data_IF_013098509285
#
_entry.id   IF_013098509285
#
_cell.length_a   1.000
_cell.length_b   1.000
_cell.length_c   1.000
_cell.angle_alpha   90.00
_cell.angle_beta   90.00
_cell.angle_gamma   90.00
#
_symmetry.space_group_name_H-M   'P 1'
#
loop_
_entity.id
_entity.type
_entity.pdbx_description
1 polymer ?
#
# COMPACT_ATOMS: atom_id res chain seq x y z
N UNK A 1 -30.51 -9.47 -20.98
CA UNK A 1 -29.11 -8.46 -21.57
C UNK A 1 -29.06 -7.46 -20.01
N UNK A 2 -27.78 -7.30 -19.20
CA UNK A 2 -27.37 -6.75 -18.48
C UNK A 2 -26.68 -5.48 -19.22
N UNK A 3 -27.41 -4.24 -18.20
CA UNK A 3 -27.25 -3.00 -18.46
C UNK A 3 -25.81 -3.34 -17.65
N UNK A 4 -24.96 -2.96 -18.09
CA UNK A 4 -23.42 -2.59 -17.94
C UNK A 4 -23.01 -1.06 -17.47
N UNK A 5 -24.30 -0.75 -16.10
CA UNK A 5 -23.91 0.37 -15.36
C UNK A 5 -22.15 1.12 -15.80
N UNK A 6 -22.50 1.72 -16.42
CA UNK A 6 -21.14 2.85 -17.02
C UNK A 6 -20.30 3.59 -15.76
N UNK A 7 -19.23 2.86 -15.76
CA UNK A 7 -18.80 3.31 -14.46
C UNK A 7 -18.07 4.95 -14.57
N UNK A 8 -17.98 5.53 -13.07
CA UNK A 8 -18.07 6.83 -13.31
C UNK A 8 -16.45 7.18 -13.38
N UNK A 9 -15.76 5.91 -12.87
CA UNK A 9 -14.41 6.23 -12.26
C UNK A 9 -13.67 4.89 -13.25
N UNK A 10 -12.75 5.31 -13.83
CA UNK A 10 -11.52 4.46 -14.64
C UNK A 10 -10.39 3.94 -13.85
N UNK A 11 -9.91 4.73 -12.61
CA UNK A 11 -8.91 4.01 -12.16
C UNK A 11 -9.79 3.55 -10.44
N UNK A 12 -8.81 2.18 -10.33
CA UNK A 12 -8.85 1.68 -9.13
C UNK A 12 -7.31 1.42 -8.18
N UNK A 13 -7.75 2.27 -6.41
CA UNK A 13 -6.57 2.89 -5.46
C UNK A 13 -7.14 1.63 -4.82
N UNK A 14 -5.75 0.75 -4.24
CA UNK A 14 -5.77 -0.59 -3.84
C UNK A 14 -5.30 -0.60 -2.75
N UNK A 15 -5.38 -0.57 -1.24
CA UNK A 15 -4.65 -0.12 0.10
C UNK A 15 -4.25 -1.86 -0.05
N UNK A 16 -3.21 -2.11 0.10
CA UNK A 16 -2.80 -3.33 0.51
C UNK A 16 -2.70 -3.52 2.17
N UNK A 17 -2.86 -4.07 2.98
CA UNK A 17 -2.41 -4.02 4.83
C UNK A 17 -2.68 -5.71 5.22
N UNK A 18 -1.86 -6.23 6.03
CA UNK A 18 -2.87 -6.80 7.00
C UNK A 18 -4.01 -6.39 8.22
N UNK A 19 -4.89 -6.64 8.93
CA UNK A 19 -5.51 -6.12 9.71
C UNK A 19 -4.38 -6.14 10.54
N UNK A 20 -4.78 -5.11 11.68
CA UNK A 20 -3.91 -4.24 12.84
C UNK A 20 -4.17 -5.05 13.96
N UNK A 21 -3.57 -6.60 13.97
CA UNK A 21 -3.69 -7.43 15.27
C UNK A 21 -2.03 -7.50 15.61
N UNK A 22 -1.82 -7.48 17.14
CA UNK A 22 -0.62 -6.86 17.35
C UNK A 22 0.20 -8.25 17.62
N UNK A 23 -0.35 -9.29 17.75
CA UNK A 23 0.98 -10.70 17.26
C UNK A 23 1.31 -10.84 15.80
N UNK A 24 0.81 -10.32 14.93
CA UNK A 24 0.84 -10.63 13.77
C UNK A 24 1.22 -9.42 12.76
N UNK A 25 1.53 -8.31 13.42
CA UNK A 25 1.38 -7.18 12.29
C UNK A 25 2.74 -6.54 13.39
N UNK A 26 3.56 -5.41 12.68
CA UNK A 26 4.71 -4.93 12.91
C UNK A 26 6.07 -5.47 14.32
N UNK A 27 6.00 -6.94 13.40
CA UNK A 27 6.78 -7.77 14.42
C UNK A 27 8.54 -7.55 14.44
N UNK A 28 8.80 -6.99 13.75
CA UNK A 28 10.32 -6.20 13.72
C UNK A 28 10.73 -5.18 14.72
N UNK A 29 9.19 -4.30 14.94
CA UNK A 29 9.45 -3.73 16.17
C UNK A 29 9.13 -4.22 17.88
N UNK A 30 9.03 -5.04 17.78
CA UNK A 30 8.58 -6.17 19.17
C UNK A 30 9.63 -6.45 20.33
N UNK A 31 11.38 -5.68 19.79
CA UNK A 31 12.10 -5.52 20.51
C UNK A 31 11.38 -3.96 21.72
N UNK A 32 10.66 -3.13 20.55
CA UNK A 32 11.10 -1.36 21.16
C UNK A 32 9.34 -1.61 21.76
N UNK A 33 8.17 -2.37 21.03
CA UNK A 33 6.82 -2.10 21.10
C UNK A 33 6.06 -3.68 21.59
N UNK A 34 5.01 -3.48 23.18
CA UNK A 34 4.50 -4.47 22.81
C UNK A 34 3.41 -4.72 21.95
N UNK A 35 2.30 -6.09 22.54
CA UNK A 35 1.69 -6.01 20.80
C UNK A 35 0.49 -5.23 21.05
N UNK A 36 0.09 -4.41 22.34
CA UNK A 36 -0.57 -3.89 22.09
C UNK A 36 -0.28 -2.25 21.28
N UNK A 37 0.45 -1.95 21.59
CA UNK A 37 1.74 -1.01 21.08
C UNK A 37 1.38 -0.81 19.57
N UNK A 38 1.90 -2.03 19.16
CA UNK A 38 2.09 -2.64 17.65
C UNK A 38 0.59 -2.60 17.16
N UNK A 39 -0.70 -2.90 17.74
CA UNK A 39 -1.51 -2.63 16.99
C UNK A 39 -2.19 -1.44 17.01
N UNK A 40 -2.12 -0.93 18.05
CA UNK A 40 -2.42 1.23 17.91
C UNK A 40 -1.22 1.32 16.96
N UNK A 41 -0.41 1.17 16.73
CA UNK A 41 0.75 1.57 15.70
C UNK A 41 -0.10 1.21 14.44
N UNK A 42 -0.33 0.44 14.18
CA UNK A 42 -0.60 0.06 13.21
C UNK A 42 -2.05 0.53 12.76
N UNK A 43 -2.74 0.61 13.68
CA UNK A 43 -4.57 1.53 13.43
C UNK A 43 -3.81 3.00 13.14
N UNK A 44 -2.71 3.41 13.77
CA UNK A 44 -2.04 4.99 13.33
C UNK A 44 -1.94 4.96 11.89
N UNK A 45 -1.48 4.15 11.23
CA UNK A 45 -1.06 3.76 9.79
C UNK A 45 -2.25 3.94 9.07
N UNK A 46 -2.68 3.07 9.64
CA UNK A 46 -4.60 2.97 8.38
C UNK A 46 -5.39 4.04 8.79
N UNK A 47 -5.08 4.97 9.94
CA UNK A 47 -5.90 6.22 9.79
C UNK A 47 -4.94 7.09 8.51
N UNK A 48 -3.90 7.75 8.99
CA UNK A 48 -3.13 7.84 7.55
C UNK A 48 -3.29 7.86 6.37
N UNK A 49 -3.51 6.58 6.42
CA UNK A 49 -3.49 5.92 4.76
C UNK A 49 -4.46 6.02 4.24
N UNK A 50 -5.70 6.01 5.01
CA UNK A 50 -7.06 5.61 4.88
C UNK A 50 -7.55 7.71 4.43
N UNK A 51 -6.67 8.53 5.02
CA UNK A 51 -6.93 10.02 5.04
C UNK A 51 -6.50 10.19 3.70
N UNK A 52 -5.15 9.76 3.61
CA UNK A 52 -4.26 10.11 1.94
C UNK A 52 -5.27 9.34 0.59
N UNK A 53 -6.10 8.08 0.95
CA UNK A 53 -6.95 7.33 -0.07
C UNK A 53 -8.33 8.32 0.24
N UNK A 54 -8.93 8.78 1.15
CA UNK A 54 -10.00 9.57 0.52
C UNK A 54 -10.37 11.10 -0.26
N UNK A 55 -8.56 11.42 0.19
CA UNK A 55 -8.30 12.93 -0.59
C UNK A 55 -8.64 12.47 -2.49
N UNK A 56 -8.52 10.96 -2.97
CA UNK A 56 -8.77 10.34 -3.76
C UNK A 56 -10.05 9.69 -4.62
N UNK A 57 -10.68 9.87 -3.56
CA UNK A 57 -12.16 9.11 -3.86
C UNK A 57 -12.91 10.00 -4.98
N UNK A 58 -12.79 11.16 -5.27
CA UNK A 58 -13.60 11.88 -6.93
C UNK A 58 -12.87 11.10 -7.79
N UNK A 59 -11.57 10.38 -7.80
CA UNK A 59 -10.65 10.06 -8.97
C UNK A 59 -11.02 8.72 -9.20
N UNK A 60 -10.78 7.87 -8.13
CA UNK A 60 -10.48 6.57 -8.29
C UNK A 60 -11.43 6.04 -7.00
N UNK A 61 -12.15 4.73 -7.45
CA UNK A 61 -12.46 3.78 -6.54
C UNK A 61 -11.48 3.10 -5.79
N UNK A 62 -12.10 3.21 -4.46
CA UNK A 62 -11.02 2.86 -3.31
C UNK A 62 -11.39 1.22 -2.80
N UNK A 63 -10.42 0.46 -2.90
CA UNK A 63 -10.37 -0.88 -2.14
C UNK A 63 -9.50 -1.01 -1.11
N UNK A 64 -9.55 -1.82 -0.48
CA UNK A 64 -8.95 -1.89 0.95
C UNK A 64 -9.05 -4.00 0.97
N UNK A 65 -8.19 -4.09 0.68
CA UNK A 65 -7.17 -5.55 0.30
C UNK A 65 -6.63 -5.87 1.55
N UNK A 66 -7.30 -6.60 2.55
CA UNK A 66 -6.34 -7.02 3.95
C UNK A 66 -6.52 -8.32 3.89
N UNK A 67 -5.25 -9.15 4.60
CA UNK A 67 -4.90 -10.10 4.98
C UNK A 67 -4.78 -10.16 7.11
N UNK A 68 -4.32 -11.50 7.40
CA UNK A 68 -4.48 -11.65 8.78
C UNK A 68 -5.76 -13.06 8.99
N UNK A 69 -5.23 -13.46 10.35
CA UNK A 69 -5.96 -14.38 10.99
C UNK A 69 -7.22 -13.72 11.09
N UNK A 70 -7.60 -12.52 11.61
CA UNK A 70 -8.99 -11.70 12.33
C UNK A 70 -10.46 -11.64 10.84
N UNK A 71 -11.06 -10.62 11.50
CA UNK A 71 -12.42 -10.00 10.52
C UNK A 71 -12.54 -8.70 10.29
N UNK A 72 -12.36 -8.25 9.38
CA UNK A 72 -12.07 -6.74 9.03
C UNK A 72 -13.60 -5.39 9.68
N UNK A 73 -14.85 -6.87 9.91
CA UNK A 73 -15.35 -6.25 10.52
C UNK A 73 -15.65 -5.75 11.81
N UNK A 74 -14.40 -6.15 12.70
CA UNK A 74 -14.21 -5.62 14.08
C UNK A 74 -13.61 -4.11 13.56
N UNK A 75 -13.02 -3.97 12.86
CA UNK A 75 -12.43 -2.61 12.29
C UNK A 75 -13.19 -1.86 11.95
N UNK A 76 -14.96 -1.75 11.65
CA UNK A 76 -15.35 -1.38 10.86
C UNK A 76 -15.65 0.13 11.30
N UNK A 77 -15.74 0.34 12.58
CA UNK A 77 -15.40 2.16 13.19
C UNK A 77 -13.75 3.04 12.62
N UNK A 78 -13.00 2.04 11.81
CA UNK A 78 -11.73 2.94 11.41
C UNK A 78 -11.75 2.67 9.97
N UNK A 79 -12.72 1.70 9.24
CA UNK A 79 -12.78 1.87 8.12
C UNK A 79 -13.96 3.06 7.34
N UNK A 80 -13.30 3.68 6.41
CA UNK A 80 -14.39 3.88 5.60
C UNK A 80 -15.36 3.36 5.10
N UNK A 81 -16.74 4.25 5.26
CA UNK A 81 -17.58 3.01 4.12
C UNK A 81 -17.92 3.50 2.46
N UNK A 82 -16.85 4.26 2.41
CA UNK A 82 -16.37 4.25 0.87
C UNK A 82 -15.49 3.18 0.31
N UNK A 83 -14.77 2.68 1.10
CA UNK A 83 -14.25 1.55 0.19
C UNK A 83 -14.47 0.50 0.66
N UNK A 84 -13.95 -0.34 -0.76
CA UNK A 84 -14.52 -1.74 -0.74
C UNK A 84 -13.46 -2.92 -0.10
N UNK A 85 -13.75 -3.63 1.03
CA UNK A 85 -13.19 -4.61 1.99
C UNK A 85 -13.12 -5.68 0.60
N UNK A 86 -12.03 -6.32 0.50
CA UNK A 86 -11.91 -7.74 -0.22
C UNK A 86 -10.14 -8.18 0.57
N UNK A 87 -10.58 -9.64 0.56
CA UNK A 87 -9.42 -10.50 0.96
C UNK A 87 -8.70 -10.90 -0.04
N UNK A 88 -7.09 -10.98 0.43
CA UNK A 88 -5.62 -11.02 -0.32
C UNK A 88 -6.03 -12.42 -0.56
N UNK A 89 -5.88 -12.41 -1.52
CA UNK A 89 -5.81 -14.07 -2.60
C UNK A 89 -4.38 -14.46 -3.03
N UNK A 90 -3.83 -15.32 -2.99
CA UNK A 90 -2.17 -15.40 -3.23
C UNK A 90 -1.41 -16.21 -2.08
N UNK A 91 -0.64 -17.35 -2.73
CA UNK A 91 0.47 -17.77 -1.99
C UNK A 91 1.54 -16.55 -1.25
N UNK A 92 2.30 -16.29 -2.53
CA UNK A 92 2.95 -15.15 -2.40
C UNK A 92 2.18 -13.50 -2.30
N UNK A 93 3.23 -12.40 -1.70
CA UNK A 93 2.81 -11.53 -2.16
C UNK A 93 2.27 -10.45 -3.72
N UNK A 94 3.66 -11.14 -4.47
CA UNK A 94 3.51 -11.49 -6.05
C UNK A 94 2.26 -12.29 -6.05
N UNK A 95 1.44 -13.40 -5.97
CA UNK A 95 0.54 -13.78 -6.62
C UNK A 95 -0.66 -13.24 -6.23
N UNK A 96 -0.76 -12.24 -4.99
CA UNK A 96 -2.13 -11.96 -3.89
C UNK A 96 -2.08 -9.97 -4.70
N UNK A 97 -0.63 -9.61 -5.24
CA UNK A 97 -0.89 -8.24 -6.01
C UNK A 97 -1.44 -8.69 -7.44
N UNK A 98 -1.17 -9.70 -8.16
CA UNK A 98 -1.89 -10.11 -9.56
C UNK A 98 -3.19 -10.27 -9.64
N UNK A 99 -3.73 -11.04 -8.09
CA UNK A 99 -4.89 -11.46 -8.30
C UNK A 99 -5.37 -10.12 -8.11
N UNK A 100 -5.25 -9.21 -6.96
CA UNK A 100 -6.14 -8.02 -6.89
C UNK A 100 -6.08 -6.71 -8.44
N UNK A 101 -4.95 -7.14 -9.06
CA UNK A 101 -4.89 -6.46 -10.16
C UNK A 101 -5.76 -6.67 -11.36
N UNK A 102 -5.69 -8.11 -11.29
CA UNK A 102 -6.78 -8.52 -11.94
C UNK A 102 -7.91 -8.86 -11.95
N UNK A 103 -8.85 -8.32 -10.78
CA UNK A 103 -10.00 -8.39 -10.61
C UNK A 103 -10.56 -6.52 -10.48
N UNK A 104 -9.45 -6.06 -10.41
CA UNK A 104 -10.00 -4.41 -11.03
C UNK A 104 -9.78 -4.11 -12.43
N UNK A 105 -9.03 -4.89 -13.39
CA UNK A 105 -9.25 -4.90 -15.14
C UNK A 105 -10.55 -5.92 -15.13
N UNK A 106 -10.71 -7.02 -14.63
CA UNK A 106 -12.23 -7.53 -14.99
C UNK A 106 -13.50 -6.83 -14.48
N UNK A 107 -13.39 -6.35 -13.45
CA UNK A 107 -14.27 -5.02 -12.84
C UNK A 107 -14.08 -3.90 -13.86
N UNK A 108 -13.41 -3.42 -14.85
CA UNK A 108 -13.15 -2.86 -16.15
C UNK A 108 -12.91 -1.25 -15.80
N UNK A 109 -11.54 -1.40 -14.77
CA UNK A 109 -11.44 -0.50 -14.71
C UNK A 109 -9.69 -0.17 -15.60
N UNK A 110 -9.39 0.90 -16.07
CA UNK A 110 -8.46 0.97 -16.74
C UNK A 110 -6.98 1.23 -16.38
N UNK A 111 -6.95 1.57 -15.19
CA UNK A 111 -5.62 1.70 -14.44
C UNK A 111 -5.89 1.33 -13.28
N UNK A 112 -4.87 0.54 -12.54
CA UNK A 112 -4.41 0.10 -10.75
C UNK A 112 -3.59 0.52 -10.17
N UNK A 113 -3.55 1.02 -9.39
CA UNK A 113 -2.38 1.42 -8.45
C UNK A 113 -2.72 0.55 -7.20
N UNK A 114 -2.04 -0.34 -6.70
CA UNK A 114 -1.84 -0.97 -5.56
C UNK A 114 -0.63 -0.26 -4.74
N UNK A 115 -0.81 -0.07 -3.15
CA UNK A 115 -0.40 0.71 -2.24
C UNK A 115 -0.40 -0.18 -0.52
N UNK A 116 1.15 0.13 -0.58
CA UNK A 116 0.87 -0.40 0.86
C UNK A 116 0.29 0.83 2.08
N UNK A 117 0.26 0.05 2.93
CA UNK A 117 -0.10 1.01 4.05
C UNK A 117 0.75 1.43 5.13
N UNK A 118 2.52 1.10 5.12
CA UNK A 118 3.04 1.22 6.30
C UNK A 118 3.97 2.59 6.00
N UNK A 119 3.26 3.23 5.27
CA UNK A 119 3.68 4.48 4.85
C UNK A 119 2.51 5.73 5.03
N UNK A 120 2.70 6.26 6.47
CA UNK A 120 1.59 7.10 6.67
C UNK A 120 1.86 8.47 6.82
N UNK A 121 3.06 9.16 5.49
CA UNK A 121 3.46 9.84 5.17
C UNK A 121 3.30 10.09 3.71
N UNK A 122 2.90 9.31 3.33
CA UNK A 122 2.83 9.15 1.49
C UNK A 122 1.74 10.01 0.71
N UNK A 123 2.27 11.14 0.36
CA UNK A 123 0.90 12.07 0.22
C UNK A 123 -0.16 11.72 -1.21
N UNK A 124 -1.24 12.59 -1.46
CA UNK A 124 -2.35 11.53 -2.43
C UNK A 124 -1.58 12.10 -4.15
N UNK A 125 -1.06 13.22 -4.18
CA UNK A 125 -0.03 13.87 -5.23
C UNK A 125 0.77 13.05 -5.98
N UNK A 126 1.34 11.63 -4.95
CA UNK A 126 2.44 10.86 -5.59
C UNK A 126 1.78 10.09 -5.80
N UNK A 127 0.85 9.16 -5.25
CA UNK A 127 -0.65 8.35 -6.30
C UNK A 127 -1.27 8.93 -7.54
N UNK A 128 -1.27 10.26 -7.53
CA UNK A 128 -2.12 10.92 -8.28
C UNK A 128 -1.23 10.91 -9.50
N UNK A 129 0.08 10.96 -9.48
CA UNK A 129 1.48 11.04 -10.50
C UNK A 129 1.61 9.92 -11.15
N UNK A 130 1.39 9.04 -10.24
CA UNK A 130 1.19 7.42 -10.42
C UNK A 130 0.49 7.25 -11.97
N UNK A 131 -0.97 7.53 -11.42
CA UNK A 131 -1.85 7.06 -12.34
C UNK A 131 -1.68 8.29 -13.40
N UNK A 132 -1.24 9.61 -13.56
CA UNK A 132 -0.63 10.03 -14.70
C UNK A 132 0.38 9.44 -15.88
N UNK A 133 1.66 9.18 -15.03
CA UNK A 133 2.75 8.43 -15.88
C UNK A 133 1.93 6.95 -16.11
N UNK A 134 0.82 6.03 -15.83
CA UNK A 134 0.14 5.43 -16.39
C UNK A 134 -0.58 5.75 -18.30
N UNK A 135 -0.62 6.87 -18.35
CA UNK A 135 -1.17 7.17 -19.65
C UNK A 135 -0.06 6.83 -20.69
N UNK A 136 1.36 6.88 -20.53
CA UNK A 136 2.29 6.69 -21.31
C UNK A 136 3.05 5.37 -20.69
N UNK A 137 2.86 4.83 -19.65
CA UNK A 137 4.06 3.82 -19.26
C UNK A 137 3.09 2.52 -19.23
N UNK A 138 3.46 1.12 -18.88
CA UNK A 138 2.50 0.13 -18.97
C UNK A 138 2.60 0.08 -17.07
N UNK A 139 3.34 0.31 -16.98
CA UNK A 139 4.00 -0.03 -15.09
C UNK A 139 4.58 1.26 -14.60
N UNK A 140 4.26 1.40 -12.89
CA UNK A 140 5.01 2.88 -12.73
C UNK A 140 4.98 1.94 -11.20
N UNK A 141 5.81 2.56 -10.83
CA UNK A 141 6.48 2.03 -9.19
C UNK A 141 7.01 3.47 -8.50
N UNK A 142 6.74 2.93 -7.18
CA UNK A 142 7.20 4.07 -6.25
C UNK A 142 8.19 3.47 -5.23
N UNK A 143 9.39 3.68 -5.66
CA UNK A 143 10.83 3.06 -5.18
C UNK A 143 10.67 3.09 -3.64
N UNK A 144 11.17 2.26 -3.02
CA UNK A 144 11.79 2.72 -1.27
C UNK A 144 12.73 2.02 -1.20
N UNK A 145 13.75 2.83 -0.31
CA UNK A 145 15.50 3.21 -0.10
C UNK A 145 15.92 1.40 0.26
N UNK A 146 14.97 0.63 0.51
CA UNK A 146 15.35 -0.95 1.16
C UNK A 146 15.01 -1.31 -0.13
N UNK A 147 15.15 -1.05 -1.42
CA UNK A 147 15.10 -2.08 -3.04
C UNK A 147 14.16 -2.68 -3.18
N UNK A 148 12.84 -2.46 -2.63
CA UNK A 148 11.42 -2.49 -2.54
C UNK A 148 10.48 -1.52 -3.69
N UNK A 149 9.44 -1.63 -3.42
CA UNK A 149 8.43 -0.43 -3.56
C UNK A 149 6.90 -0.51 -2.78
N UNK A 150 6.65 0.87 -2.59
CA UNK A 150 5.50 1.22 -2.24
C UNK A 150 4.41 0.86 -2.78
N UNK A 151 4.55 1.27 -4.09
CA UNK A 151 3.44 1.51 -4.74
C UNK A 151 3.56 0.55 -6.34
N UNK A 152 2.64 0.01 -6.85
CA UNK A 152 2.76 -0.76 -8.11
C UNK A 152 1.39 -0.29 -8.93
N UNK A 153 1.91 0.62 -10.27
CA UNK A 153 0.32 0.87 -10.44
C UNK A 153 0.67 0.44 -12.12
N UNK A 154 -0.69 -0.30 -12.59
CA UNK A 154 -0.82 -1.20 -13.97
C UNK A 154 -1.75 -0.46 -15.11
N UNK A 155 -1.28 -0.42 -16.28
CA UNK A 155 -2.45 -0.20 -17.68
C UNK A 155 -3.29 -1.62 -17.26
N UNK A 156 -3.03 -3.25 -17.54
CA UNK A 156 -3.28 -4.25 -17.89
C UNK A 156 -2.68 -5.11 -16.55
N UNK A 157 -3.52 -6.07 -16.35
CA UNK A 157 -2.55 -7.55 -15.89
C UNK A 157 -1.49 -8.08 -16.53
N UNK A 158 -0.13 -8.46 -16.17
CA UNK A 158 1.28 -8.46 -16.82
C UNK A 158 1.74 -9.38 -15.31
N UNK A 159 0.95 -10.64 -15.51
CA UNK A 159 1.27 -11.78 -15.07
C UNK A 159 3.15 -12.03 -14.72
N UNK A 160 3.68 -12.11 -15.55
CA UNK A 160 4.94 -12.25 -15.56
C UNK A 160 6.07 -11.42 -14.95
N UNK A 161 5.55 -9.81 -14.57
CA UNK A 161 6.61 -8.99 -14.00
C UNK A 161 6.94 -9.20 -12.26
N UNK A 162 5.76 -10.08 -11.83
CA UNK A 162 5.39 -10.63 -10.39
C UNK A 162 5.99 -11.95 -10.37
N UNK A 163 6.41 -12.96 -11.29
CA UNK A 163 7.52 -13.96 -11.39
C UNK A 163 9.02 -13.27 -11.45
N UNK A 164 9.48 -12.68 -10.01
CA UNK A 164 10.77 -12.56 -10.39
C UNK A 164 11.56 -13.44 -9.55
N UNK A 165 12.56 -13.80 -9.80
CA UNK A 165 13.75 -14.39 -9.18
C UNK A 165 14.10 -14.05 -7.37
N UNK A 166 14.23 -12.78 -7.49
CA UNK A 166 14.32 -12.27 -5.55
C UNK A 166 13.03 -12.63 -4.55
N UNK A 167 13.31 -13.13 -3.57
CA UNK A 167 12.41 -13.05 -2.80
C UNK A 167 11.93 -11.82 -2.18
N UNK A 168 10.30 -12.10 -1.84
CA UNK A 168 9.59 -10.63 -1.58
C UNK A 168 9.93 -10.61 -0.17
N UNK A 169 9.82 -9.01 -0.29
CA UNK A 169 10.62 -8.54 0.88
C UNK A 169 11.89 -8.43 0.89
N UNK A 170 12.88 -8.88 0.37
CA UNK A 170 14.15 -8.50 0.26
C UNK A 170 14.69 -7.46 -1.15
N UNK A 171 15.58 -6.80 -0.49
CA UNK A 171 16.01 -5.55 -1.26
C UNK A 171 16.18 -5.75 -2.74
N UNK A 172 16.01 -6.93 -3.36
CA UNK A 172 16.17 -7.37 -5.04
C UNK A 172 14.67 -7.31 -5.86
N UNK A 173 13.56 -6.93 -4.90
CA UNK A 173 12.15 -6.77 -5.42
C UNK A 173 12.02 -5.77 -6.88
N UNK A 174 12.22 -4.56 -6.50
CA UNK A 174 12.54 -3.50 -7.59
C UNK A 174 13.27 -3.76 -8.58
N UNK A 175 13.90 -3.93 -8.51
CA UNK A 175 15.45 -4.77 -9.80
C UNK A 175 14.88 -5.87 -10.24
N UNK A 176 14.18 -6.67 -9.76
CA UNK A 176 13.64 -7.99 -10.34
C UNK A 176 12.52 -7.78 -11.26
N UNK A 177 11.48 -6.63 -10.49
CA UNK A 177 10.26 -6.48 -11.08
C UNK A 177 10.94 -5.49 -12.20
N UNK A 178 11.47 -4.78 -12.35
CA UNK A 178 12.59 -3.94 -13.50
C UNK A 178 12.87 -5.03 -14.90
N UNK A 179 13.69 -6.01 -14.53
CA UNK A 179 14.20 -6.90 -15.30
C UNK A 179 13.15 -7.41 -15.65
N UNK A 180 12.24 -7.72 -15.16
CA UNK A 180 11.12 -8.50 -15.93
C UNK A 180 10.43 -7.84 -17.10
N UNK A 181 9.74 -6.41 -16.26
CA UNK A 181 9.03 -4.98 -17.19
C UNK A 181 9.82 -4.98 -18.37
N UNK A 182 11.53 -4.97 -18.59
CA UNK A 182 12.22 -4.73 -19.69
C UNK A 182 12.19 -6.19 -20.71
N UNK A 183 12.12 -7.20 -19.92
CA UNK A 183 12.12 -8.42 -20.87
C UNK A 183 11.40 -8.81 -21.30
N UNK A 184 9.83 -8.31 -21.00
CA UNK A 184 8.47 -8.79 -21.55
C UNK A 184 8.58 -6.81 -22.89
N UNK A 185 9.17 -6.04 -22.98
CA UNK A 185 8.99 -4.91 -23.83
C UNK A 185 8.19 -3.99 -23.26
N UNK A 186 7.33 -3.90 -22.05
CA UNK A 186 7.15 -2.95 -21.16
C UNK A 186 7.88 -1.92 -20.88
N UNK A 187 7.44 -0.71 -21.23
CA UNK A 187 7.76 0.26 -20.15
C UNK A 187 7.27 0.53 -18.95
N UNK A 188 8.54 1.22 -18.35
CA UNK A 188 8.33 1.58 -16.73
C UNK A 188 8.74 3.24 -16.18
N UNK A 189 7.72 3.74 -15.18
CA UNK A 189 8.30 5.16 -14.72
C UNK A 189 7.95 4.93 -13.43
N UNK A 190 8.36 5.49 -12.73
CA UNK A 190 8.95 5.62 -11.30
C UNK A 190 8.06 7.07 -10.69
N UNK A 191 7.34 6.86 -9.87
CA UNK A 191 6.91 7.87 -9.23
C UNK A 191 7.88 8.37 -7.73
N UNK A 192 7.09 9.12 -6.73
CA UNK A 192 8.21 9.37 -5.54
C UNK A 192 8.59 8.19 -4.83
N UNK A 193 9.98 8.74 -4.03
CA UNK A 193 10.05 7.57 -3.12
C UNK A 193 10.22 7.42 -1.66
N UNK A 194 9.61 6.66 -1.09
CA UNK A 194 9.14 6.77 0.31
C UNK A 194 9.98 5.30 1.00
N UNK A 195 9.98 5.63 2.50
CA UNK A 195 10.56 5.05 3.14
C UNK A 195 8.72 4.24 4.01
N UNK A 196 8.99 3.09 4.25
CA UNK A 196 8.04 2.18 5.07
C UNK A 196 8.58 2.55 6.57
N UNK A 197 7.65 2.76 7.16
CA UNK A 197 8.13 2.60 8.77
C UNK A 197 7.86 0.72 9.67
N UNK A 198 8.92 0.34 9.32
CA UNK A 198 9.41 -1.21 9.70
C UNK A 198 9.92 -1.87 10.84
N UNK A 199 11.19 -0.69 11.29
CA UNK A 199 12.15 -0.78 11.72
C UNK A 199 11.87 0.38 13.05
N UNK A 200 13.06 0.09 14.24
CA UNK A 200 12.86 1.04 15.05
C UNK A 200 13.89 2.52 14.41
N UNK A 201 14.70 2.51 13.65
CA UNK A 201 14.96 3.27 13.01
C UNK A 201 14.09 4.36 12.07
N UNK A 202 13.37 3.12 11.44
CA UNK A 202 12.82 3.85 10.58
C UNK A 202 11.29 4.98 11.39
N UNK A 203 10.82 4.23 12.68
CA UNK A 203 10.56 5.47 13.24
C UNK A 203 10.94 6.30 13.43
N UNK A 204 12.32 6.37 14.50
CA UNK A 204 13.00 7.54 14.65
C UNK A 204 13.50 8.55 13.90
N UNK A 205 13.91 8.22 12.55
CA UNK A 205 14.02 9.01 10.93
C UNK A 205 12.40 9.78 10.53
N UNK A 206 11.58 9.36 10.66
CA UNK A 206 9.93 9.71 10.73
C UNK A 206 9.73 10.63 11.97
N UNK A 207 10.22 10.69 13.23
CA UNK A 207 9.78 11.76 14.02
C UNK A 207 11.18 12.77 13.55
N UNK A 208 12.22 12.47 13.39
CA UNK A 208 13.04 13.57 12.92
C UNK A 208 12.77 14.25 11.76
N UNK A 209 12.06 13.88 11.04
CA UNK A 209 11.51 14.74 9.53
C UNK A 209 10.35 15.09 9.81
N UNK A 210 9.62 16.71 9.53
CA UNK A 210 8.61 16.92 9.61
C UNK A 210 7.83 16.57 8.05
N UNK A 211 6.76 15.89 8.25
CA UNK A 211 5.95 15.27 6.96
C UNK A 211 4.59 16.37 6.99
N UNK A 212 4.09 16.47 6.23
CA UNK A 212 2.38 17.28 5.87
C UNK A 212 1.61 16.19 6.13
N UNK A 213 1.99 15.02 5.60
CA UNK A 213 1.30 13.39 6.31
C UNK A 213 1.47 12.90 7.09
N UNK A 214 0.88 12.18 7.39
CA UNK A 214 1.63 11.19 9.46
C UNK A 214 1.26 11.55 10.36
N UNK A 215 -0.25 12.19 10.23
CA UNK A 215 -0.34 13.11 11.67
C UNK A 215 -0.92 12.23 12.65
N UNK A 216 -1.53 11.15 12.35
CA UNK A 216 -2.12 10.44 13.32
C UNK A 216 -0.83 9.38 13.74
N UNK A 217 0.02 9.29 13.03
CA UNK A 217 1.20 8.16 13.26
C UNK A 217 2.10 8.94 14.34
N UNK A 218 2.32 9.97 13.69
CA UNK A 218 3.51 11.14 14.78
C UNK A 218 2.55 11.41 16.39
N UNK A 219 1.64 11.40 16.30
CA UNK A 219 1.09 11.77 17.38
C UNK A 219 1.02 10.62 18.23
N UNK A 220 0.47 9.08 18.05
CA UNK A 220 1.04 8.43 18.30
C UNK A 220 2.37 7.93 19.08
N UNK A 221 3.18 8.09 18.21
CA UNK A 221 4.64 7.47 18.58
C UNK A 221 5.17 8.63 19.34
N UNK A 222 4.95 10.26 19.29
CA UNK A 222 4.93 11.44 20.52
C UNK A 222 4.69 10.78 21.80
N UNK A 223 3.10 10.27 21.81
CA UNK A 223 2.76 10.12 23.07
C UNK A 223 2.97 8.49 23.74
N UNK A 224 3.64 7.99 23.18
CA UNK A 224 4.45 7.06 23.77
C UNK A 224 6.11 7.26 24.09
N UNK A 225 7.21 8.34 24.12
CA UNK A 225 8.05 8.93 23.94
C UNK A 225 7.72 9.45 25.61
N UNK A 226 6.73 10.28 25.42
CA UNK A 226 6.17 11.23 26.52
C UNK A 226 5.60 10.39 27.83
N UNK A 227 5.75 9.04 27.72
CA UNK A 227 5.03 7.74 28.86
C UNK A 227 5.96 7.06 29.19
N UNK A 228 7.44 7.29 28.44
CA UNK A 228 8.59 6.22 28.77
C UNK A 228 8.27 5.22 28.30
N UNK A 229 7.81 4.91 27.16
CA UNK A 229 7.75 3.62 26.58
C UNK A 229 8.44 3.26 25.74
N UNK A 230 9.48 4.30 24.91
CA UNK A 230 10.17 4.00 23.99
C UNK A 230 11.53 4.22 24.15
#
# INVERSE_FOLDING_TARGET
MTTTERREKSEALILFSRLPIGSETKTRLSSLLDEGQREALHRSFWADAFATALELQDRADIFLYWTGSGRPEVYSDLIPSAFRLREQRGRTLGDRMLAAARGAFEAGYERAAIVGTDIPHMRPDSICRAFNLLAESDVVLGPTPDGGYWLIGLRRAIPEIFDISAPWGSGGVRNGTLERVRSLGCTCAETDSYRDLDTPDDLYAFLEERHPYGSATRTYLEGLLKRGGV
#
